data_IF_499541760244
#
_entry.id   IF_499541760244
#
_cell.length_a   1.000
_cell.length_b   1.000
_cell.length_c   1.000
_cell.angle_alpha   90.00
_cell.angle_beta   90.00
_cell.angle_gamma   90.00
#
_symmetry.space_group_name_H-M   'P 1'
#
loop_
_entity.id
_entity.type
_entity.pdbx_description
1 polymer ?
#
# COMPACT_ATOMS: atom_id res chain seq x y z
N UNK A 1 -48.02 19.47 -20.85
CA UNK A 1 -49.26 20.28 -20.57
C UNK A 1 -50.48 19.81 -19.63
N UNK A 2 -50.87 20.44 -18.56
CA UNK A 2 -51.60 19.81 -17.47
C UNK A 2 -52.86 20.52 -18.38
N UNK A 3 -53.47 19.63 -18.53
CA UNK A 3 -54.81 19.54 -19.31
C UNK A 3 -55.75 19.36 -17.66
N UNK A 4 -55.71 18.96 -16.01
CA UNK A 4 -56.75 19.10 -15.44
C UNK A 4 -56.39 20.66 -14.84
N UNK A 5 -55.61 21.70 -14.88
CA UNK A 5 -55.66 22.39 -14.30
C UNK A 5 -56.05 23.76 -15.45
N UNK A 6 -56.25 23.19 -16.36
CA UNK A 6 -56.55 23.98 -17.96
C UNK A 6 -57.36 23.25 -18.68
N UNK A 7 -58.76 23.02 -18.71
CA UNK A 7 -59.40 22.23 -19.43
C UNK A 7 -59.68 23.03 -20.81
N UNK A 8 -59.21 21.96 -21.68
CA UNK A 8 -59.49 22.42 -23.30
C UNK A 8 -57.94 23.28 -23.69
N UNK A 9 -57.27 23.32 -22.53
CA UNK A 9 -55.58 23.75 -23.51
C UNK A 9 -54.77 22.43 -24.30
N UNK A 10 -54.51 22.65 -25.54
CA UNK A 10 -53.66 21.58 -26.34
C UNK A 10 -52.21 22.08 -26.38
N UNK A 11 -51.39 21.17 -26.52
CA UNK A 11 -50.09 21.50 -26.94
C UNK A 11 -49.74 21.82 -28.59
N UNK A 12 -49.78 23.20 -28.96
CA UNK A 12 -49.63 23.70 -29.93
C UNK A 12 -48.76 23.44 -30.76
N UNK A 13 -47.93 23.34 -30.60
CA UNK A 13 -46.72 23.17 -31.79
C UNK A 13 -46.87 22.00 -32.41
N UNK A 14 -46.32 22.15 -33.90
CA UNK A 14 -46.24 21.11 -34.35
C UNK A 14 -45.04 20.73 -34.60
N UNK A 15 -44.85 19.55 -35.49
CA UNK A 15 -43.95 18.23 -35.41
C UNK A 15 -42.61 19.15 -35.67
N UNK A 16 -42.65 19.78 -36.84
CA UNK A 16 -41.76 20.45 -37.46
C UNK A 16 -41.16 21.61 -36.48
N UNK A 17 -41.56 22.25 -36.30
CA UNK A 17 -41.16 23.06 -34.82
C UNK A 17 -40.67 22.48 -33.89
N UNK A 18 -41.22 21.51 -33.55
CA UNK A 18 -40.27 20.84 -32.42
C UNK A 18 -38.44 20.07 -33.07
N UNK A 19 -38.59 19.32 -34.11
CA UNK A 19 -37.66 19.14 -34.80
C UNK A 19 -36.51 20.21 -35.25
N UNK A 20 -36.92 21.42 -35.25
CA UNK A 20 -35.93 22.84 -35.32
C UNK A 20 -35.66 22.90 -34.02
N UNK A 21 -36.64 22.85 -32.96
CA UNK A 21 -36.30 22.73 -31.33
C UNK A 21 -35.06 22.46 -31.12
N UNK A 22 -35.14 20.75 -31.80
CA UNK A 22 -34.25 19.36 -31.47
C UNK A 22 -32.92 19.76 -31.96
N UNK A 23 -32.67 20.29 -33.54
CA UNK A 23 -31.47 20.48 -34.02
C UNK A 23 -30.54 21.84 -33.41
N UNK A 24 -31.46 22.65 -33.05
CA UNK A 24 -30.57 23.83 -32.28
C UNK A 24 -30.08 23.07 -30.96
N UNK A 25 -30.71 22.22 -30.11
CA UNK A 25 -30.56 22.11 -29.18
C UNK A 25 -29.31 21.01 -29.20
N UNK A 26 -28.84 20.14 -30.90
CA UNK A 26 -27.57 19.23 -30.48
C UNK A 26 -26.42 19.85 -30.12
N UNK A 27 -26.16 20.86 -30.60
CA UNK A 27 -24.92 21.96 -30.03
C UNK A 27 -24.38 21.62 -28.36
N UNK A 28 -25.93 21.54 -27.79
CA UNK A 28 -25.14 21.25 -26.09
C UNK A 28 -25.31 19.41 -25.70
N UNK A 29 -25.35 19.36 -26.42
CA UNK A 29 -25.10 17.74 -26.05
C UNK A 29 -23.98 16.67 -26.29
N UNK A 30 -23.48 16.21 -25.08
CA UNK A 30 -21.93 15.79 -25.38
C UNK A 30 -21.95 14.64 -26.35
N UNK A 31 -20.77 13.90 -26.59
CA UNK A 31 -19.92 12.82 -27.10
C UNK A 31 -20.39 11.32 -26.38
N UNK A 32 -20.46 10.33 -26.63
CA UNK A 32 -19.71 9.16 -26.07
C UNK A 32 -19.44 8.00 -27.26
N UNK A 33 -18.73 7.63 -27.25
CA UNK A 33 -17.53 7.03 -28.39
C UNK A 33 -17.18 7.84 -29.66
N UNK A 34 -16.68 9.12 -29.15
CA UNK A 34 -17.10 10.12 -30.68
C UNK A 34 -18.37 10.39 -30.95
N UNK A 35 -19.00 9.93 -31.01
CA UNK A 35 -20.74 10.20 -31.50
C UNK A 35 -21.36 10.68 -30.66
N UNK A 36 -22.04 11.73 -31.22
CA UNK A 36 -22.96 12.80 -30.58
C UNK A 36 -24.27 12.57 -29.95
N UNK A 37 -24.91 12.89 -28.66
CA UNK A 37 -26.00 11.92 -28.37
C UNK A 37 -27.29 12.75 -29.03
N UNK A 38 -28.21 12.27 -28.92
CA UNK A 38 -29.62 12.62 -29.63
C UNK A 38 -29.99 13.37 -28.47
N UNK A 39 -30.45 14.34 -28.94
CA UNK A 39 -31.96 15.32 -28.01
C UNK A 39 -33.13 14.73 -28.41
N UNK A 40 -33.65 14.14 -27.28
CA UNK A 40 -34.91 13.60 -27.28
C UNK A 40 -35.71 14.87 -26.54
N UNK A 41 -37.45 15.12 -27.25
CA UNK A 41 -38.15 15.76 -26.48
C UNK A 41 -39.50 14.94 -26.44
N UNK A 42 -40.16 14.68 -25.49
CA UNK A 42 -41.17 14.40 -24.96
C UNK A 42 -42.33 14.92 -24.72
N UNK A 43 -43.36 14.97 -25.24
CA UNK A 43 -44.42 15.71 -25.00
C UNK A 43 -45.70 15.04 -24.32
N UNK A 44 -46.17 16.06 -23.08
CA UNK A 44 -46.60 14.92 -21.98
C UNK A 44 -48.06 15.44 -21.82
N UNK A 45 -49.02 15.02 -22.04
CA UNK A 45 -50.50 15.59 -21.85
C UNK A 45 -51.33 14.77 -20.48
N UNK A 46 -51.56 15.19 -19.43
CA UNK A 46 -51.77 14.90 -18.41
C UNK A 46 -53.24 15.27 -18.41
N UNK A 47 -53.83 14.36 -17.82
CA UNK A 47 -55.51 14.60 -17.41
C UNK A 47 -56.26 13.26 -16.56
N UNK A 48 -57.22 13.97 -16.14
CA UNK A 48 -58.03 12.77 -14.73
C UNK A 48 -59.37 12.17 -15.81
N UNK A 49 -58.74 11.70 -16.98
CA UNK A 49 -60.03 11.10 -18.21
C UNK A 49 -59.13 10.45 -18.84
N UNK A 50 -60.17 9.39 -19.59
CA UNK A 50 -59.82 8.45 -21.08
C UNK A 50 -59.26 9.58 -21.80
N UNK A 51 -58.20 8.74 -23.10
CA UNK A 51 -57.82 9.81 -23.54
C UNK A 51 -58.51 9.81 -25.38
N UNK A 52 -59.30 11.06 -25.62
CA UNK A 52 -60.31 10.86 -27.14
C UNK A 52 -59.03 10.26 -28.08
N UNK A 53 -59.89 9.96 -29.37
CA UNK A 53 -59.31 9.31 -30.42
C UNK A 53 -58.40 10.32 -31.09
N UNK A 54 -58.88 11.91 -31.20
CA UNK A 54 -58.48 12.69 -31.61
C UNK A 54 -57.39 13.11 -31.13
N UNK A 55 -57.33 13.43 -29.55
CA UNK A 55 -55.99 13.78 -29.09
C UNK A 55 -54.83 12.72 -29.21
N UNK A 56 -54.69 11.09 -29.69
CA UNK A 56 -54.30 10.52 -30.00
C UNK A 56 -53.50 10.17 -31.05
N UNK A 57 -54.85 10.71 -32.20
CA UNK A 57 -54.30 11.41 -33.31
C UNK A 57 -53.19 12.36 -33.58
N UNK A 58 -53.38 13.36 -32.82
CA UNK A 58 -52.56 14.47 -32.76
C UNK A 58 -51.23 13.98 -32.49
N UNK A 59 -51.00 13.46 -31.24
CA UNK A 59 -49.62 13.31 -30.76
C UNK A 59 -48.93 12.29 -31.38
N UNK A 60 -49.88 10.93 -32.17
CA UNK A 60 -48.92 10.30 -32.98
C UNK A 60 -48.42 10.72 -34.45
N UNK A 61 -49.02 12.08 -34.62
CA UNK A 61 -48.09 12.96 -35.36
C UNK A 61 -46.56 13.10 -35.07
N UNK A 62 -46.25 13.04 -34.31
CA UNK A 62 -44.96 13.51 -33.04
C UNK A 62 -44.35 12.15 -33.54
N UNK A 63 -44.88 11.25 -33.98
CA UNK A 63 -44.03 9.55 -34.00
C UNK A 63 -42.65 10.04 -34.63
N UNK A 64 -41.56 9.61 -34.32
CA UNK A 64 -40.32 9.91 -35.18
C UNK A 64 -40.38 9.93 -36.18
N UNK A 65 -39.43 9.95 -37.53
CA UNK A 65 -39.64 9.92 -38.50
C UNK A 65 -37.90 9.05 -39.23
N UNK A 66 -37.09 8.99 -38.33
CA UNK A 66 -35.73 8.06 -39.23
C UNK A 66 -35.74 7.63 -37.68
N UNK A 67 -35.11 6.08 -38.09
CA UNK A 67 -34.72 5.33 -36.90
C UNK A 67 -33.31 6.00 -36.15
N UNK A 68 -32.64 6.37 -37.34
CA UNK A 68 -31.02 7.19 -37.53
C UNK A 68 -31.12 9.00 -37.06
N UNK A 69 -32.62 9.49 -36.61
CA UNK A 69 -32.54 11.28 -36.18
C UNK A 69 -32.08 11.31 -34.92
N UNK A 70 -31.34 12.17 -34.95
CA UNK A 70 -30.56 12.92 -33.49
C UNK A 70 -31.47 13.40 -33.07
N UNK A 71 -32.53 14.14 -33.79
CA UNK A 71 -33.92 14.46 -32.85
C UNK A 71 -34.89 13.38 -32.62
N UNK A 72 -35.34 13.29 -31.31
CA UNK A 72 -35.86 12.12 -31.00
C UNK A 72 -37.81 12.41 -30.61
N UNK A 73 -38.61 12.80 -30.99
CA UNK A 73 -39.85 13.01 -30.46
C UNK A 73 -40.88 12.13 -30.39
N UNK A 74 -41.31 12.45 -29.44
CA UNK A 74 -42.55 11.44 -28.71
C UNK A 74 -43.73 11.86 -27.85
N UNK A 75 -45.05 11.75 -28.28
CA UNK A 75 -46.53 12.31 -27.70
C UNK A 75 -46.46 11.30 -26.39
N UNK A 76 -47.10 11.64 -25.29
CA UNK A 76 -47.18 10.75 -24.22
C UNK A 76 -49.22 11.39 -23.52
N UNK A 77 -49.77 10.77 -23.13
CA UNK A 77 -50.94 10.71 -22.20
C UNK A 77 -50.97 10.04 -21.01
N UNK A 78 -51.16 10.52 -20.45
CA UNK A 78 -51.17 10.44 -18.80
C UNK A 78 -52.58 10.25 -18.15
N UNK A 79 -53.65 9.22 -18.33
CA UNK A 79 -55.00 9.47 -17.56
C UNK A 79 -54.54 9.15 -15.94
N UNK A 80 -54.74 9.92 -15.06
CA UNK A 80 -54.30 10.19 -13.74
C UNK A 80 -55.47 9.51 -12.99
N UNK A 81 -56.70 9.61 -13.47
CA UNK A 81 -57.58 8.96 -12.81
C UNK A 81 -58.09 7.30 -12.71
N UNK A 82 -57.55 7.15 -14.21
CA UNK A 82 -57.31 5.40 -14.65
C UNK A 82 -56.06 4.79 -14.11
N UNK A 83 -55.13 5.56 -13.87
CA UNK A 83 -53.61 5.42 -13.61
C UNK A 83 -53.19 4.20 -15.33
N UNK A 84 -53.60 5.08 -16.44
CA UNK A 84 -53.09 4.45 -17.24
C UNK A 84 -52.06 5.19 -18.67
N UNK A 85 -51.46 5.25 -19.38
CA UNK A 85 -50.48 5.62 -20.12
C UNK A 85 -50.79 5.47 -21.69
N UNK A 86 -50.91 6.22 -22.75
CA UNK A 86 -50.68 5.93 -24.22
C UNK A 86 -49.61 6.81 -24.42
N UNK A 87 -48.89 6.17 -25.57
CA UNK A 87 -47.83 6.83 -26.26
C UNK A 87 -47.96 6.26 -27.69
N UNK A 88 -47.11 7.18 -28.34
CA UNK A 88 -47.27 7.21 -29.85
C UNK A 88 -45.74 6.37 -30.34
N UNK A 89 -44.80 6.00 -29.43
CA UNK A 89 -44.04 5.08 -29.40
C UNK A 89 -44.23 3.68 -30.12
N UNK A 90 -43.28 2.95 -30.36
CA UNK A 90 -43.18 1.26 -30.69
C UNK A 90 -44.00 0.15 -29.60
N UNK A 91 -45.27 -0.30 -30.00
CA UNK A 91 -45.70 -1.09 -29.00
C UNK A 91 -46.33 -0.76 -27.73
N UNK A 92 -46.82 0.92 -28.07
CA UNK A 92 -46.94 1.31 -26.98
C UNK A 92 -46.53 1.38 -26.14
N UNK A 93 -45.25 1.82 -26.02
CA UNK A 93 -44.28 2.05 -25.09
C UNK A 93 -44.15 1.23 -24.13
N UNK A 94 -44.52 -0.20 -24.10
CA UNK A 94 -44.52 -1.42 -23.33
C UNK A 94 -42.54 -1.99 -22.71
N UNK A 95 -41.99 -1.32 -23.86
CA UNK A 95 -40.79 -2.00 -23.65
C UNK A 95 -39.94 -0.47 -23.65
N UNK A 96 -40.24 0.53 -23.53
CA UNK A 96 -39.74 2.00 -23.51
C UNK A 96 -40.65 3.13 -22.23
N UNK A 97 -40.07 2.92 -21.40
CA UNK A 97 -40.96 4.09 -20.27
C UNK A 97 -42.38 3.98 -19.92
N UNK A 98 -42.78 3.44 -20.37
CA UNK A 98 -44.33 3.46 -19.93
C UNK A 98 -44.70 2.59 -18.89
N UNK A 99 -44.24 1.13 -18.55
CA UNK A 99 -43.89 0.83 -17.27
C UNK A 99 -43.49 1.57 -16.08
N UNK A 100 -42.39 2.07 -16.33
CA UNK A 100 -42.61 2.91 -15.72
C UNK A 100 -43.20 4.00 -14.89
N UNK A 101 -43.90 4.80 -15.74
CA UNK A 101 -45.23 5.40 -15.67
C UNK A 101 -46.13 5.33 -15.43
N UNK A 102 -46.65 4.21 -15.55
CA UNK A 102 -47.86 3.27 -15.07
C UNK A 102 -47.37 2.92 -13.61
N UNK A 103 -46.70 2.68 -13.59
CA UNK A 103 -45.75 2.10 -12.24
C UNK A 103 -45.42 3.14 -10.83
N UNK A 104 -45.32 4.24 -11.73
CA UNK A 104 -45.27 5.57 -10.85
C UNK A 104 -46.86 6.56 -10.46
N UNK A 105 -47.73 6.02 -11.95
CA UNK A 105 -49.00 6.46 -10.93
C UNK A 105 -49.98 5.32 -10.10
N UNK A 106 -49.66 4.40 -10.18
CA UNK A 106 -49.83 3.35 -9.27
C UNK A 106 -48.94 3.27 -7.75
N UNK A 107 -48.13 3.37 -7.68
CA UNK A 107 -47.22 3.65 -6.40
C UNK A 107 -47.07 4.75 -6.52
N UNK A 108 -48.17 5.58 -4.92
CA UNK A 108 -47.54 7.03 -4.59
C UNK A 108 -46.18 6.75 -4.27
N UNK A 109 -45.10 8.21 -5.01
CA UNK A 109 -43.85 8.30 -4.32
C UNK A 109 -43.66 8.13 -2.96
N UNK A 110 -43.50 6.90 -2.50
CA UNK A 110 -43.01 7.17 -0.81
C UNK A 110 -42.35 8.23 -0.83
N UNK A 111 -42.91 9.06 0.43
CA UNK A 111 -41.97 10.25 0.51
C UNK A 111 -40.36 9.80 0.56
N UNK A 112 -40.00 11.16 -0.20
CA UNK A 112 -38.55 10.10 0.05
C UNK A 112 -38.25 10.16 1.22
N UNK A 113 -37.69 9.19 1.99
CA UNK A 113 -38.02 9.84 3.90
C UNK A 113 -36.51 10.99 3.99
N UNK A 114 -37.26 11.86 4.93
CA UNK A 114 -36.50 12.99 4.84
C UNK A 114 -35.55 12.39 5.30
N UNK A 115 -34.32 14.19 4.22
CA UNK A 115 -33.25 13.20 3.80
C UNK A 115 -32.07 13.00 5.18
N UNK A 116 -32.24 11.91 5.24
CA UNK A 116 -31.05 11.19 6.64
C UNK A 116 -29.94 12.13 6.93
N UNK A 117 -30.17 12.94 8.09
CA UNK A 117 -29.59 14.08 8.34
C UNK A 117 -28.18 13.70 7.62
N UNK A 118 -27.13 14.40 6.66
CA UNK A 118 -26.10 13.98 5.77
C UNK A 118 -25.20 14.72 7.04
N UNK A 119 -24.88 13.12 7.66
CA UNK A 119 -24.26 13.15 9.22
C UNK A 119 -23.69 14.97 9.34
N UNK A 120 -23.91 15.34 10.37
CA UNK A 120 -24.15 16.43 10.53
C UNK A 120 -22.70 17.33 10.04
N UNK A 121 -22.79 17.98 8.56
CA UNK A 121 -21.87 18.67 7.71
C UNK A 121 -20.52 19.08 8.90
N UNK A 122 -19.58 18.47 9.10
CA UNK A 122 -18.75 18.91 10.00
C UNK A 122 -17.65 19.95 8.46
N UNK A 123 -17.60 20.61 9.44
CA UNK A 123 -16.59 22.11 9.16
C UNK A 123 -15.24 21.38 8.59
N UNK A 124 -14.80 22.01 7.56
CA UNK A 124 -13.63 21.63 6.98
C UNK A 124 -12.66 21.48 7.75
N UNK A 125 -11.87 19.81 8.29
CA UNK A 125 -10.80 20.27 9.25
C UNK A 125 -9.50 19.71 8.07
N UNK A 126 -8.08 20.80 8.15
CA UNK A 126 -6.54 20.91 7.81
C UNK A 126 -6.39 19.35 8.19
N UNK A 127 -6.12 18.16 7.74
CA UNK A 127 -5.19 17.55 7.43
C UNK A 127 -4.09 17.31 8.27
N UNK A 128 -4.07 18.02 10.11
CA UNK A 128 -2.82 17.96 10.32
C UNK A 128 -1.73 16.50 10.68
N UNK A 129 -2.27 15.77 11.11
CA UNK A 129 -1.92 14.68 11.55
C UNK A 129 -0.92 13.75 9.89
N UNK A 130 -1.44 13.72 9.01
CA UNK A 130 -1.51 13.87 7.28
C UNK A 130 -0.28 14.80 7.61
N UNK A 131 0.19 16.26 7.79
CA UNK A 131 1.19 16.76 7.71
C UNK A 131 2.11 16.30 8.31
N UNK A 132 1.87 16.08 9.73
CA UNK A 132 3.34 15.87 10.51
C UNK A 132 3.84 14.58 9.90
N UNK A 133 2.55 13.49 9.82
CA UNK A 133 3.79 12.04 8.78
C UNK A 133 4.02 12.65 8.03
N UNK A 134 3.69 13.37 6.85
CA UNK A 134 4.44 13.84 5.89
C UNK A 134 5.95 14.00 6.02
N UNK A 135 5.79 15.37 6.77
CA UNK A 135 7.29 15.96 8.12
C UNK A 135 7.93 15.05 8.32
N UNK A 136 7.58 13.81 8.92
CA UNK A 136 8.31 12.95 9.86
C UNK A 136 9.37 11.68 8.28
N UNK A 137 8.15 11.64 7.68
CA UNK A 137 9.14 10.64 6.29
C UNK A 137 9.72 11.75 5.61
N UNK A 138 9.51 12.92 5.55
CA UNK A 138 10.81 13.39 4.82
C UNK A 138 11.74 14.04 5.76
N UNK A 139 11.66 14.39 7.14
CA UNK A 139 12.98 14.27 8.42
C UNK A 139 13.74 13.08 8.28
N UNK A 140 12.60 11.95 8.06
CA UNK A 140 13.07 10.49 7.91
C UNK A 140 14.25 10.36 7.01
N UNK A 141 14.05 10.40 5.97
CA UNK A 141 15.00 10.72 4.42
C UNK A 141 16.26 11.82 4.99
N UNK A 142 15.89 12.51 5.26
CA UNK A 142 17.20 13.65 5.70
C UNK A 142 18.22 12.92 6.20
N UNK A 143 17.52 12.54 7.34
CA UNK A 143 18.64 11.50 8.27
C UNK A 143 19.09 10.22 7.61
N UNK A 144 18.29 9.95 6.50
CA UNK A 144 19.17 8.71 5.76
C UNK A 144 20.28 9.53 4.85
N UNK A 145 20.12 10.38 3.92
CA UNK A 145 21.27 10.78 3.35
C UNK A 145 22.35 11.55 4.86
N UNK A 146 21.59 11.62 5.58
CA UNK A 146 23.25 12.82 6.71
C UNK A 146 24.47 11.77 7.10
N UNK A 147 23.22 10.29 7.27
CA UNK A 147 23.96 9.09 8.28
C UNK A 147 23.98 8.26 7.41
N UNK A 148 24.59 8.54 5.83
CA UNK A 148 24.77 7.44 4.91
C UNK A 148 26.00 6.89 5.40
N UNK A 149 25.94 5.20 5.38
CA UNK A 149 27.16 4.54 5.88
C UNK A 149 27.72 4.10 4.42
N UNK A 150 27.19 4.26 3.03
CA UNK A 150 28.19 3.86 2.04
C UNK A 150 28.21 5.02 0.82
N UNK A 151 28.92 5.22 -0.10
CA UNK A 151 29.07 6.15 -0.99
C UNK A 151 27.99 6.54 -1.33
N UNK A 152 27.24 7.85 -1.50
CA UNK A 152 26.14 7.90 -2.15
C UNK A 152 26.31 7.85 -3.95
N UNK A 153 25.06 7.77 -4.53
CA UNK A 153 24.98 7.94 -5.91
C UNK A 153 23.77 8.78 -6.11
N UNK A 154 24.13 10.62 -5.74
CA UNK A 154 22.85 10.83 -6.06
C UNK A 154 22.29 11.23 -4.98
N UNK A 155 20.88 10.66 -5.05
CA UNK A 155 19.66 11.21 -3.84
C UNK A 155 19.48 9.55 -3.71
N UNK A 156 20.59 8.29 -4.10
CA UNK A 156 20.12 7.18 -3.21
C UNK A 156 20.80 6.43 -2.31
N UNK A 157 20.15 6.53 -1.25
CA UNK A 157 21.05 5.83 0.09
C UNK A 157 21.69 5.07 0.37
N UNK A 158 21.20 3.81 -0.51
CA UNK A 158 21.96 2.78 -0.20
C UNK A 158 21.26 1.34 0.65
N UNK A 159 21.50 0.51 0.55
CA UNK A 159 20.88 -0.94 1.32
C UNK A 159 21.51 -0.83 2.01
N UNK A 160 23.05 -0.57 2.88
CA UNK A 160 23.49 -0.31 3.97
C UNK A 160 23.32 0.84 4.48
N UNK A 161 23.18 1.98 4.22
CA UNK A 161 22.42 2.69 5.56
C UNK A 161 21.27 2.59 5.50
N UNK A 162 20.07 2.53 4.95
CA UNK A 162 18.82 1.46 5.18
C UNK A 162 18.72 0.41 6.28
N UNK A 163 19.80 -0.70 6.10
CA UNK A 163 19.54 -1.54 6.95
C UNK A 163 20.22 -1.03 8.36
N UNK A 164 21.25 -0.18 8.35
CA UNK A 164 21.70 0.72 9.41
C UNK A 164 20.76 1.68 10.20
N UNK A 165 19.96 2.23 9.06
CA UNK A 165 19.01 3.09 9.99
C UNK A 165 17.58 2.54 10.13
N UNK A 166 17.36 0.99 10.01
CA UNK A 166 16.58 0.43 10.73
C UNK A 166 15.48 -0.17 9.57
N UNK A 167 16.10 -0.48 8.01
CA UNK A 167 14.64 -1.18 7.09
C UNK A 167 14.52 -2.71 8.22
N UNK A 168 13.50 -3.18 7.94
CA UNK A 168 13.17 -4.29 8.20
C UNK A 168 14.42 -5.73 6.84
N UNK A 169 14.65 -6.39 8.32
CA UNK A 169 15.62 -7.61 7.60
C UNK A 169 15.39 -8.69 8.61
N UNK A 170 14.88 -9.82 7.84
CA UNK A 170 13.81 -11.14 8.45
C UNK A 170 15.45 -12.04 9.52
N UNK A 171 16.59 -11.78 9.38
CA UNK A 171 17.37 -12.15 10.19
C UNK A 171 17.78 -11.28 11.17
N UNK A 172 17.88 -9.99 11.17
CA UNK A 172 17.33 -9.16 12.41
C UNK A 172 16.42 -9.17 13.45
N UNK A 173 15.35 -9.06 12.82
CA UNK A 173 14.51 -9.02 13.70
C UNK A 173 14.26 -10.54 14.23
N UNK A 174 14.75 -11.72 13.42
CA UNK A 174 15.06 -12.77 14.10
C UNK A 174 15.99 -12.97 14.94
N UNK A 175 16.66 -11.81 14.90
CA UNK A 175 17.59 -11.95 16.32
C UNK A 175 17.60 -10.77 17.29
N UNK A 176 16.65 -10.06 17.50
CA UNK A 176 15.44 -9.64 18.53
C UNK A 176 15.39 -7.97 18.49
N UNK A 177 15.92 -7.47 17.19
CA UNK A 177 15.80 -6.42 16.38
C UNK A 177 14.18 -5.70 16.27
N UNK A 178 12.99 -5.93 17.03
CA UNK A 178 11.55 -6.12 16.68
C UNK A 178 11.29 -4.36 16.22
N UNK A 179 12.22 -3.74 16.79
CA UNK A 179 11.65 -2.16 16.65
C UNK A 179 11.90 -1.82 14.74
N UNK A 180 12.56 -2.75 13.91
CA UNK A 180 12.65 -2.79 12.43
C UNK A 180 10.53 -2.92 12.03
N UNK A 181 10.16 -3.78 12.54
CA UNK A 181 9.11 -3.68 12.13
C UNK A 181 7.79 -2.74 12.23
N UNK A 182 8.42 -1.11 12.94
CA UNK A 182 7.67 -0.01 12.79
C UNK A 182 9.01 1.10 11.87
N UNK A 183 10.01 0.60 12.38
CA UNK A 183 11.27 1.92 11.85
C UNK A 183 11.02 1.92 10.12
N UNK A 184 10.68 0.45 9.73
CA UNK A 184 11.41 0.54 8.16
C UNK A 184 10.16 1.23 7.69
N UNK A 185 9.13 1.54 7.83
CA UNK A 185 7.72 2.00 7.37
C UNK A 185 8.16 3.41 7.17
N UNK A 186 9.27 4.12 7.50
CA UNK A 186 9.73 5.75 7.69
C UNK A 186 10.85 6.06 6.67
N UNK A 187 11.32 4.89 6.48
CA UNK A 187 12.51 4.61 5.44
C UNK A 187 12.29 4.75 3.99
N UNK A 188 13.11 5.63 3.07
CA UNK A 188 13.00 5.67 1.71
C UNK A 188 14.00 5.01 0.97
N UNK A 189 13.97 4.41 0.03
CA UNK A 189 15.33 4.06 -0.37
C UNK A 189 16.02 5.34 -1.69
N UNK A 190 14.91 5.90 -1.68
CA UNK A 190 15.27 7.03 -3.31
C UNK A 190 13.80 8.48 -3.26
N UNK A 191 14.52 9.73 -3.68
CA UNK A 191 13.45 10.71 -3.80
C UNK A 191 12.04 10.42 -4.38
N UNK A 192 12.39 9.65 -5.21
CA UNK A 192 11.09 8.81 -5.76
C UNK A 192 9.90 8.40 -5.30
N UNK A 193 11.42 7.18 -4.33
CA UNK A 193 9.81 6.74 -3.87
C UNK A 193 9.36 7.66 -2.54
N UNK A 194 10.13 8.28 -1.77
CA UNK A 194 9.41 9.25 -0.92
C UNK A 194 8.50 10.18 -1.43
N UNK A 195 8.53 10.66 -2.86
CA UNK A 195 7.68 11.50 -3.46
C UNK A 195 6.11 10.76 -3.39
N UNK A 196 6.49 9.26 -4.56
CA UNK A 196 4.85 9.00 -4.27
C UNK A 196 4.26 8.42 -3.31
N UNK A 197 5.09 7.73 -2.31
CA UNK A 197 4.21 7.82 -0.84
C UNK A 197 3.81 9.17 -0.29
N UNK A 198 4.71 10.29 -0.39
CA UNK A 198 4.18 11.50 -0.16
C UNK A 198 2.49 11.61 -0.50
N UNK A 199 3.01 11.77 -1.81
CA UNK A 199 1.64 11.66 -2.69
C UNK A 199 0.56 11.02 -2.27
N UNK A 200 0.88 9.69 -2.27
CA UNK A 200 -0.61 8.75 -1.93
C UNK A 200 -0.66 8.98 -0.50
N UNK A 201 -0.11 8.96 0.39
CA UNK A 201 -0.33 9.65 1.47
C UNK A 201 -1.17 10.92 2.47
N UNK A 202 -0.65 11.98 1.30
CA UNK A 202 -1.79 13.08 1.35
C UNK A 202 -3.23 12.66 0.46
N UNK A 203 -2.74 12.43 -0.73
CA UNK A 203 -4.65 12.13 -1.42
C UNK A 203 -5.55 11.37 -0.23
N UNK A 204 -4.60 10.64 0.32
CA UNK A 204 -5.42 9.43 1.07
C UNK A 204 -6.35 10.68 2.67
N UNK A 205 -5.14 10.70 3.16
CA UNK A 205 -5.25 11.69 4.17
C UNK A 205 -6.25 13.04 4.12
N UNK A 206 -6.16 14.05 2.82
CA UNK A 206 -7.11 14.74 3.07
C UNK A 206 -8.47 14.53 2.53
N UNK A 207 -8.52 12.98 2.50
CA UNK A 207 -9.94 12.48 2.73
C UNK A 207 -10.31 11.40 3.94
N UNK A 208 -9.65 10.58 4.61
CA UNK A 208 -9.89 9.83 5.70
C UNK A 208 -9.85 10.83 6.71
N UNK A 209 -8.37 11.90 7.25
CA UNK A 209 -8.12 12.49 8.19
C UNK A 209 -9.76 13.01 8.44
N UNK A 210 -10.13 13.84 7.60
CA UNK A 210 -11.29 14.97 8.07
C UNK A 210 -12.92 14.02 8.33
N UNK A 211 -13.07 12.77 7.84
CA UNK A 211 -14.03 11.59 7.98
C UNK A 211 -13.68 10.86 9.01
N UNK A 212 -12.88 10.81 9.19
CA UNK A 212 -12.59 9.25 10.36
C UNK A 212 -11.91 9.98 11.57
N UNK A 213 -11.03 11.39 11.72
CA UNK A 213 -10.65 12.10 12.81
C UNK A 213 -9.23 11.70 12.77
N UNK A 214 -8.08 12.52 13.04
CA UNK A 214 -6.69 12.27 13.71
C UNK A 214 -6.51 10.70 14.12
N UNK A 215 -7.31 10.17 15.36
CA UNK A 215 -7.09 9.24 15.92
C UNK A 215 -7.18 8.11 15.01
N UNK A 216 -8.13 7.86 14.37
CA UNK A 216 -8.52 6.61 13.35
C UNK A 216 -7.59 6.34 12.48
N UNK A 217 -7.48 7.44 11.87
CA UNK A 217 -6.24 8.39 10.45
C UNK A 217 -4.70 7.45 11.47
N UNK A 218 -4.39 7.69 12.41
CA UNK A 218 -3.29 7.19 13.07
C UNK A 218 -3.03 5.79 12.96
N UNK A 219 -4.46 4.81 13.50
CA UNK A 219 -4.90 3.81 14.20
C UNK A 219 -4.45 2.83 13.02
N UNK A 220 -5.22 3.24 11.53
CA UNK A 220 -5.36 2.39 10.50
C UNK A 220 -3.65 2.91 9.53
N UNK A 221 -2.57 4.38 9.88
CA UNK A 221 -1.18 3.93 9.13
C UNK A 221 -0.54 3.02 10.29
N UNK A 222 -0.70 2.74 11.25
CA UNK A 222 -0.08 2.41 12.44
C UNK A 222 -0.43 1.02 12.31
N UNK A 223 -1.31 0.38 12.31
CA UNK A 223 -1.42 -1.12 12.07
C UNK A 223 -1.09 -1.57 10.60
N UNK A 224 -1.25 -0.76 9.58
CA UNK A 224 -1.53 -1.18 8.53
C UNK A 224 0.40 -1.27 8.39
N UNK A 225 1.21 -0.09 8.97
CA UNK A 225 2.88 -0.57 8.77
C UNK A 225 3.26 -1.74 9.18
N UNK A 226 2.80 -2.13 10.76
CA UNK A 226 3.12 -3.68 11.35
C UNK A 226 2.31 -4.70 10.58
N UNK A 227 1.03 -4.58 10.11
CA UNK A 227 -0.13 -5.30 8.80
C UNK A 227 1.25 -6.12 7.86
N UNK A 228 1.58 -4.40 7.30
CA UNK A 228 2.34 -4.64 6.09
C UNK A 228 3.78 -5.41 6.30
N UNK A 229 4.53 -5.07 7.83
CA UNK A 229 6.02 -5.58 7.48
C UNK A 229 5.67 -7.10 8.10
N UNK A 230 4.74 -7.79 9.41
CA UNK A 230 4.33 -8.84 9.51
C UNK A 230 4.52 -9.72 7.75
N UNK A 231 3.11 -9.15 7.22
CA UNK A 231 3.11 -10.28 5.57
C UNK A 231 4.14 -10.01 5.18
N UNK A 232 5.52 -9.00 4.81
CA UNK A 232 6.94 -8.89 4.34
C UNK A 232 7.34 -9.67 4.53
N UNK A 233 7.80 -10.14 6.16
CA UNK A 233 8.68 -11.07 7.05
C UNK A 233 7.90 -12.87 6.45
N UNK A 234 6.98 -12.68 6.35
CA UNK A 234 6.28 -14.21 5.71
C UNK A 234 6.07 -14.63 4.69
N UNK A 235 5.74 -13.89 3.29
CA UNK A 235 5.70 -14.16 2.61
C UNK A 235 6.99 -13.82 1.24
N UNK A 236 7.94 -12.61 1.60
CA UNK A 236 8.97 -12.34 0.51
C UNK A 236 10.01 -13.29 1.01
N UNK A 237 11.33 -13.62 0.39
CA UNK A 237 12.24 -14.28 0.62
C UNK A 237 13.10 -13.45 1.76
N UNK A 238 14.01 -14.10 2.68
CA UNK A 238 14.74 -13.57 4.02
C UNK A 238 15.50 -12.76 3.74
N UNK A 239 16.15 -12.76 2.60
CA UNK A 239 17.18 -11.51 2.16
C UNK A 239 16.73 -10.41 1.23
N UNK A 240 15.26 -10.30 1.10
CA UNK A 240 14.93 -9.11 1.15
C UNK A 240 14.45 -7.61 2.28
N UNK A 241 15.10 -6.95 1.56
CA UNK A 241 15.08 -5.62 2.49
C UNK A 241 13.52 -4.72 2.16
N UNK A 242 12.86 -4.38 3.66
CA UNK A 242 11.73 -3.41 2.80
C UNK A 242 11.63 -1.96 3.63
N UNK A 243 11.61 -1.29 2.86
CA UNK A 243 10.98 0.07 3.36
C UNK A 243 10.39 0.76 2.79
N UNK A 244 9.64 1.78 3.70
CA UNK A 244 8.92 2.67 3.33
C UNK A 244 7.36 2.47 4.14
N UNK A 245 6.51 3.78 3.54
CA UNK A 245 4.98 3.68 3.65
C UNK A 245 4.43 3.39 3.53
N UNK A 246 4.59 2.47 2.28
CA UNK A 246 3.11 1.93 1.37
C UNK A 246 2.17 1.01 2.07
N UNK A 247 3.17 -0.14 2.90
CA UNK A 247 1.90 -0.63 3.59
C UNK A 247 1.03 0.07 4.61
N UNK A 248 1.40 0.64 5.29
CA UNK A 248 0.31 1.72 5.71
C UNK A 248 -0.41 2.65 4.91
N UNK A 249 0.21 2.79 3.85
CA UNK A 249 -0.93 3.45 2.80
C UNK A 249 -1.79 2.64 2.25
N UNK A 250 -1.81 1.60 1.70
CA UNK A 250 -2.29 0.49 1.56
C UNK A 250 -3.54 0.68 2.44
N UNK A 251 -3.54 0.63 3.24
CA UNK A 251 -4.24 -0.12 4.86
C UNK A 251 -5.13 0.95 4.41
N UNK A 252 -4.98 2.88 4.41
CA UNK A 252 -5.42 3.64 4.21
C UNK A 252 -6.19 3.45 3.35
N UNK A 253 -5.66 3.04 1.99
CA UNK A 253 -6.90 2.91 0.67
C UNK A 253 -7.78 1.71 0.90
N UNK A 254 -7.42 1.02 1.50
CA UNK A 254 -8.09 -0.64 1.47
C UNK A 254 -9.11 0.04 2.54
N UNK A 255 -9.38 0.96 3.76
CA UNK A 255 -9.94 1.09 4.66
C UNK A 255 -10.63 2.16 4.34
N UNK A 256 -10.88 3.27 3.37
CA UNK A 256 -11.14 3.55 2.43
C UNK A 256 -12.08 3.29 1.78
N UNK A 257 -11.76 1.96 0.99
CA UNK A 257 -13.04 1.39 -0.05
C UNK A 257 -13.87 0.37 0.83
N UNK A 258 -13.49 0.38 1.88
CA UNK A 258 -14.57 -0.19 2.80
C UNK A 258 -15.59 1.02 3.43
N UNK A 259 -14.71 1.80 3.61
CA UNK A 259 -15.62 3.10 4.23
C UNK A 259 -16.56 3.26 3.18
N UNK A 260 -16.49 3.47 1.95
CA UNK A 260 -17.00 3.99 0.66
C UNK A 260 -18.49 3.46 1.18
N UNK A 261 -18.60 1.96 1.30
CA UNK A 261 -20.37 1.33 1.50
C UNK A 261 -21.09 2.20 2.39
N UNK A 262 -20.61 3.10 3.64
CA UNK A 262 -21.36 3.87 4.36
C UNK A 262 -21.85 4.65 3.55
N UNK A 263 -21.78 5.24 2.61
CA UNK A 263 -22.37 6.63 1.51
C UNK A 263 -23.02 5.90 0.77
N UNK A 264 -23.74 7.26 0.21
CA UNK A 264 -25.11 6.82 -1.01
C UNK A 264 -23.68 6.64 -2.57
N UNK A 265 -24.81 6.42 -2.96
CA UNK A 265 -24.58 5.30 -4.31
C UNK A 265 -23.13 6.72 -5.23
N UNK A 266 -23.64 8.06 -5.09
CA UNK A 266 -22.55 8.60 -5.71
C UNK A 266 -21.35 8.87 -5.37
N UNK A 267 -20.99 9.34 -3.71
CA UNK A 267 -20.02 9.45 -3.26
C UNK A 267 -19.40 8.07 -2.88
N UNK A 268 -19.64 6.86 -2.92
CA UNK A 268 -19.75 5.90 -2.76
C UNK A 268 -18.47 5.24 -3.91
N UNK A 269 -19.63 5.60 -5.52
CA UNK A 269 -18.93 5.26 -6.41
C UNK A 269 -17.34 6.16 -6.74
N UNK A 270 -17.48 7.49 -6.25
CA UNK A 270 -16.26 8.47 -6.27
C UNK A 270 -14.94 7.89 -5.31
N UNK A 271 -15.61 7.63 -3.89
CA UNK A 271 -14.56 6.88 -3.28
C UNK A 271 -13.34 5.72 -3.58
N UNK A 272 -14.46 4.74 -4.27
CA UNK A 272 -14.55 3.02 -4.86
C UNK A 272 -13.40 3.69 -5.69
N UNK A 273 -13.21 4.35 -6.99
CA UNK A 273 -12.46 4.97 -7.84
C UNK A 273 -11.44 5.29 -7.50
N UNK A 274 -11.32 6.28 -6.17
CA UNK A 274 -10.13 6.75 -6.21
C UNK A 274 -9.27 5.62 -5.35
N UNK A 275 -9.70 4.97 -4.44
CA UNK A 275 -8.82 3.74 -3.50
C UNK A 275 -8.46 2.73 -4.91
N UNK A 276 -9.40 2.68 -5.29
CA UNK A 276 -8.99 1.14 -6.97
C UNK A 276 -7.81 1.80 -7.29
N UNK A 277 -8.18 3.09 -7.69
CA UNK A 277 -6.62 3.89 -8.44
C UNK A 277 -5.52 3.74 -8.13
N UNK A 278 -5.61 3.66 -7.22
CA UNK A 278 -4.07 3.50 -6.18
C UNK A 278 -4.00 1.46 -5.77
N UNK A 279 -5.04 1.21 -5.06
CA UNK A 279 -4.52 -0.28 -4.76
C UNK A 279 -4.67 -1.17 -5.93
N UNK A 280 -5.18 -1.13 -6.88
CA UNK A 280 -4.89 -2.24 -8.42
C UNK A 280 -3.70 -2.03 -9.10
N UNK A 281 -3.25 -0.48 -9.01
CA UNK A 281 -1.71 -0.51 -9.48
C UNK A 281 -0.47 -1.28 -8.88
N UNK A 282 -0.46 -0.77 -7.44
CA UNK A 282 0.05 -1.50 -6.44
C UNK A 282 0.10 -2.71 -6.19
N UNK A 283 -0.86 -3.37 -6.45
CA UNK A 283 -0.98 -5.25 -6.08
C UNK A 283 -0.71 -5.89 -7.59
N UNK A 284 -1.06 -4.95 -8.93
CA UNK A 284 -0.73 -5.80 -10.10
C UNK A 284 0.52 -6.16 -10.13
N UNK A 285 1.31 -6.31 -9.82
CA UNK A 285 2.64 -6.21 -10.35
C UNK A 285 3.40 -7.94 -9.33
N UNK A 286 2.19 -8.12 -7.98
CA UNK A 286 2.30 -9.72 -7.76
C UNK A 286 2.12 -10.97 -8.68
N UNK A 287 1.42 -10.47 -9.83
CA UNK A 287 1.15 -11.72 -10.29
C UNK A 287 2.48 -11.58 -11.84
N UNK A 288 3.15 -10.65 -12.11
CA UNK A 288 3.95 -10.75 -13.11
C UNK A 288 5.63 -10.06 -12.80
N UNK A 289 5.94 -10.02 -11.56
CA UNK A 289 7.13 -9.26 -11.08
C UNK A 289 7.77 -9.65 -9.90
N UNK A 290 7.74 -10.92 -9.71
CA UNK A 290 8.67 -11.83 -8.63
C UNK A 290 9.84 -11.65 -8.84
N UNK A 291 10.69 -11.25 -8.63
CA UNK A 291 11.94 -11.01 -8.98
C UNK A 291 12.60 -9.64 -9.21
N UNK A 292 11.70 -8.31 -10.15
CA UNK A 292 12.87 -7.28 -9.55
C UNK A 292 13.14 -6.66 -8.52
N UNK A 293 13.27 -6.75 -7.26
CA UNK A 293 13.82 -6.66 -6.17
C UNK A 293 13.45 -5.36 -5.60
N UNK A 294 12.74 -4.26 -6.00
CA UNK A 294 12.42 -3.14 -5.81
C UNK A 294 11.11 -2.95 -5.07
N UNK A 295 9.97 -3.72 -5.12
CA UNK A 295 9.13 -3.46 -4.71
C UNK A 295 8.76 -4.75 -3.51
N UNK A 296 8.23 -4.36 -2.48
CA UNK A 296 7.64 -5.08 -1.16
C UNK A 296 6.02 -5.24 -1.56
N UNK A 297 5.91 -6.12 -1.94
CA UNK A 297 4.25 -7.00 -2.21
C UNK A 297 3.70 -7.41 -0.87
N UNK A 298 4.76 -8.38 -0.77
CA UNK A 298 3.97 -9.11 0.99
C UNK A 298 3.84 -7.48 1.79
N UNK A 299 4.57 -6.44 1.86
CA UNK A 299 4.07 -5.24 2.53
C UNK A 299 2.91 -4.69 2.11
N UNK A 300 2.73 -4.85 0.83
CA UNK A 300 1.24 -3.95 0.14
C UNK A 300 0.29 -5.08 0.34
N UNK A 301 0.51 -6.31 0.24
CA UNK A 301 -0.65 -7.43 0.46
C UNK A 301 -1.13 -7.17 2.08
N UNK A 302 -0.57 -7.14 3.03
CA UNK A 302 -0.57 -7.16 4.27
C UNK A 302 -1.31 -5.93 5.05
N UNK A 303 -0.75 -4.53 4.19
CA UNK A 303 -1.36 -3.70 4.50
C UNK A 303 -2.47 -3.41 4.31
N UNK A 304 -2.91 -4.07 2.90
CA UNK A 304 -4.38 -3.91 2.17
C UNK A 304 -5.17 -4.92 3.10
N UNK A 305 -4.58 -6.14 3.38
CA UNK A 305 -5.88 -6.99 4.24
C UNK A 305 -5.75 -6.46 5.40
N UNK A 306 -5.12 -5.85 6.34
CA UNK A 306 -5.50 -5.13 7.79
C UNK A 306 -6.45 -3.49 7.33
N UNK A 307 -5.83 -2.88 5.93
CA UNK A 307 -6.64 -2.04 5.77
C UNK A 307 -8.63 -2.64 5.67
N UNK A 308 -8.77 -3.64 4.85
CA UNK A 308 -10.05 -3.90 4.98
C UNK A 308 -10.58 -4.44 6.44
N UNK A 309 -9.91 -5.25 7.31
CA UNK A 309 -10.64 -5.37 8.32
C UNK A 309 -10.55 -3.98 8.91
N UNK A 310 -9.92 -3.32 9.11
CA UNK A 310 -10.23 -1.76 10.15
C UNK A 310 -11.35 -1.57 9.25
N UNK A 311 -11.45 -1.71 8.13
CA UNK A 311 -12.56 -0.39 7.57
C UNK A 311 -13.64 -1.16 7.98
N UNK A 312 -13.71 -2.46 7.81
CA UNK A 312 -15.17 -3.34 8.39
C UNK A 312 -15.39 -3.39 9.92
N UNK A 313 -14.77 -3.44 10.23
CA UNK A 313 -14.92 -2.57 12.15
C UNK A 313 -15.21 -1.71 11.89
N UNK A 314 -14.63 -0.60 11.30
CA UNK A 314 -15.58 0.55 11.35
C UNK A 314 -16.76 0.65 11.03
N UNK A 315 -16.97 0.28 9.43
CA UNK A 315 -18.41 0.43 9.25
C UNK A 315 -19.45 0.02 10.03
N UNK A 316 -19.00 -1.55 10.50
CA UNK A 316 -19.95 -2.15 11.95
C UNK A 316 -20.03 -1.31 13.07
N UNK A 317 -19.08 -0.69 13.35
CA UNK A 317 -19.20 -0.37 14.71
C UNK A 317 -19.25 0.80 15.10
N UNK A 318 -19.49 2.19 13.61
CA UNK A 318 -19.82 3.17 13.44
C UNK A 318 -21.26 3.66 13.18
N UNK A 319 -22.08 4.44 14.50
CA UNK A 319 -23.90 4.82 14.54
C UNK A 319 -23.96 5.71 13.08
N UNK A 320 -25.03 5.12 12.86
CA UNK A 320 -25.24 6.48 11.81
C UNK A 320 -25.46 7.64 11.96
N UNK A 321 -25.91 8.16 13.22
CA UNK A 321 -26.57 9.08 13.76
C UNK A 321 -24.83 9.82 14.19
N UNK A 322 -23.86 9.24 14.64
CA UNK A 322 -22.64 10.14 14.81
C UNK A 322 -21.85 10.39 13.55
N UNK A 323 -21.16 11.45 14.11
CA UNK A 323 -20.05 12.39 12.93
C UNK A 323 -18.91 11.51 12.78
N UNK A 324 -18.54 11.29 13.95
CA UNK A 324 -17.09 10.25 13.52
C UNK A 324 -17.25 9.01 14.37
N UNK A 325 -16.44 8.03 14.19
CA UNK A 325 -16.34 6.72 14.58
C UNK A 325 -15.81 6.85 16.12
N UNK A 326 -16.68 5.73 16.65
CA UNK A 326 -16.61 5.61 18.12
C UNK A 326 -15.13 5.45 18.52
N UNK A 327 -15.16 5.26 20.04
CA UNK A 327 -13.83 4.66 20.52
C UNK A 327 -12.46 6.09 19.91
N UNK A 328 -12.61 6.98 19.80
CA UNK A 328 -11.80 8.38 19.65
C UNK A 328 -10.67 8.25 20.63
N UNK A 329 -11.07 8.19 21.77
CA UNK A 329 -10.17 8.33 22.87
C UNK A 329 -9.02 7.12 22.92
N UNK A 330 -9.62 6.07 22.79
CA UNK A 330 -8.98 4.48 22.71
C UNK A 330 -7.81 4.62 21.51
N UNK A 331 -8.53 5.18 20.17
CA UNK A 331 -7.57 5.47 18.90
C UNK A 331 -6.74 6.14 19.00
N UNK A 332 -6.56 7.43 19.86
CA UNK A 332 -5.87 8.22 20.02
C UNK A 332 -4.71 7.37 21.13
N UNK A 333 -5.30 7.20 22.44
CA UNK A 333 -4.34 6.15 22.97
C UNK A 333 -3.29 5.09 22.23
N UNK A 334 -4.08 4.59 21.23
CA UNK A 334 -3.09 3.43 20.83
C UNK A 334 -2.21 4.30 19.41
N UNK A 335 -2.12 5.28 18.84
CA UNK A 335 -1.47 6.42 18.62
C UNK A 335 -0.11 6.76 19.39
N UNK A 336 -1.10 7.52 20.64
CA UNK A 336 0.17 7.77 21.86
C UNK A 336 1.33 6.53 21.97
N UNK A 337 0.63 5.30 21.89
CA UNK A 337 1.65 4.00 21.93
C UNK A 337 2.63 3.58 21.01
N UNK A 338 2.24 3.63 19.75
CA UNK A 338 2.81 3.83 18.33
C UNK A 338 3.62 4.88 18.18
N UNK A 339 3.53 5.88 18.70
CA UNK A 339 4.79 7.25 19.04
C UNK A 339 5.80 6.71 19.64
N UNK A 340 5.19 6.30 20.81
CA UNK A 340 5.92 5.79 22.20
C UNK A 340 7.07 4.96 21.32
N UNK A 341 6.66 3.52 20.58
CA UNK A 341 7.34 2.92 19.87
C UNK A 341 8.16 2.72 19.39
N UNK A 342 7.86 4.18 18.30
CA UNK A 342 8.46 4.80 17.88
C UNK A 342 9.95 5.56 17.99
N UNK A 343 9.82 5.93 19.10
CA UNK A 343 10.96 6.93 19.41
C UNK A 343 11.59 5.62 20.32
N UNK A 344 11.52 4.96 20.87
CA UNK A 344 12.33 3.62 21.23
C UNK A 344 12.67 2.89 20.05
N UNK A 345 12.18 2.98 18.47
CA UNK A 345 13.17 2.43 17.49
C UNK A 345 14.06 3.15 17.00
N UNK A 346 13.67 4.63 17.51
CA UNK A 346 14.85 5.51 17.15
C UNK A 346 16.28 5.22 18.05
N UNK A 347 16.02 4.82 19.49
CA UNK A 347 16.47 5.32 20.73
C UNK A 347 17.33 3.59 19.90
N UNK A 348 16.87 2.24 19.29
CA UNK A 348 17.52 1.09 19.16
C UNK A 348 17.91 1.22 18.29
N UNK A 349 17.49 2.14 17.01
CA UNK A 349 18.64 2.27 15.75
C UNK A 349 20.01 2.82 15.75
N UNK A 350 19.97 4.09 16.90
CA UNK A 350 21.27 4.64 18.09
C UNK A 350 22.09 3.56 18.43
N UNK A 351 21.46 2.90 18.70
CA UNK A 351 22.38 1.70 19.86
C UNK A 351 22.71 1.22 18.65
N UNK A 352 22.17 0.21 17.73
CA UNK A 352 22.48 -0.43 17.06
C UNK A 352 23.74 0.05 15.73
N UNK A 353 23.52 1.36 16.07
CA UNK A 353 24.30 1.84 14.38
C UNK A 353 25.94 1.96 14.05
N UNK A 354 26.27 1.74 15.43
CA UNK A 354 27.85 1.28 15.88
C UNK A 354 28.40 0.28 14.96
N UNK A 355 27.35 -0.64 14.99
CA UNK A 355 27.56 -2.09 14.43
C UNK A 355 27.60 -2.14 12.83
N UNK A 356 26.60 -1.11 12.58
CA UNK A 356 27.32 -1.24 10.75
C UNK A 356 28.09 -0.17 10.55
N UNK A 357 28.72 1.09 10.80
CA UNK A 357 29.31 1.81 10.24
C UNK A 357 31.08 1.00 10.73
N UNK A 358 31.65 0.59 12.04
CA UNK A 358 32.47 0.41 12.29
C UNK A 358 33.12 -0.44 11.78
N UNK A 359 32.56 -1.70 10.48
CA UNK A 359 32.84 -2.89 9.56
C UNK A 359 33.85 -1.86 8.75
N UNK A 360 34.47 -3.28 8.18
CA UNK A 360 35.13 -2.95 7.06
C UNK A 360 33.85 -2.77 5.97
N UNK A 361 34.11 -1.43 4.94
CA UNK A 361 32.91 -1.26 4.39
C UNK A 361 33.24 -1.73 2.86
N UNK A 362 32.53 -2.12 2.16
CA UNK A 362 32.46 -2.91 1.22
C UNK A 362 32.95 -3.29 -0.09
N UNK A 363 32.94 -1.54 -0.80
CA UNK A 363 34.50 -1.91 -1.44
C UNK A 363 36.12 -1.61 -1.22
N UNK A 364 36.35 -1.57 0.35
CA UNK A 364 37.75 -1.96 0.95
C UNK A 364 37.43 -3.65 1.32
N UNK A 365 36.48 -4.39 1.09
CA UNK A 365 36.91 -6.14 1.24
C UNK A 365 37.87 -6.59 0.41
N UNK A 366 38.55 -6.93 0.92
CA UNK A 366 39.20 -7.95 -0.26
C UNK A 366 38.70 -9.02 -1.53
N UNK A 367 39.34 -8.81 -2.49
CA UNK A 367 38.38 -9.59 -3.35
C UNK A 367 39.22 -11.11 -3.47
N UNK A 368 40.70 -11.08 -3.02
CA UNK A 368 41.47 -12.45 -3.58
C UNK A 368 42.36 -12.63 -2.23
N UNK A 369 42.85 -13.86 -2.24
CA UNK A 369 43.67 -14.43 -1.08
C UNK A 369 45.43 -13.82 -0.96
N UNK A 370 45.71 -13.39 -2.71
CA UNK A 370 46.76 -12.66 -2.45
C UNK A 370 46.56 -10.74 -2.10
N UNK A 371 45.05 -10.45 -1.88
CA UNK A 371 45.14 -9.06 -1.14
C UNK A 371 44.81 -9.21 0.00
N UNK A 372 44.18 -10.26 0.34
CA UNK A 372 43.92 -10.99 2.08
C UNK A 372 45.18 -10.72 2.89
N UNK A 373 46.39 -11.42 1.93
CA UNK A 373 47.67 -11.55 2.49
C UNK A 373 48.10 -9.91 3.15
N UNK A 374 48.01 -9.14 1.88
CA UNK A 374 48.97 -8.01 1.84
C UNK A 374 48.13 -6.98 2.38
N UNK A 375 46.32 -6.83 2.89
CA UNK A 375 46.19 -6.08 3.36
C UNK A 375 45.66 -6.80 4.91
N UNK A 376 45.57 -7.83 5.47
CA UNK A 376 45.17 -7.74 6.51
C UNK A 376 45.50 -7.40 8.07
N UNK A 377 47.00 -6.97 8.03
CA UNK A 377 47.43 -6.09 8.95
C UNK A 377 46.40 -5.28 8.62
N UNK A 378 46.76 -3.83 7.63
CA UNK A 378 45.99 -2.46 7.69
C UNK A 378 44.26 -2.83 8.10
N UNK A 379 43.88 -3.54 7.73
CA UNK A 379 42.56 -3.97 7.65
C UNK A 379 42.26 -3.93 9.34
N UNK A 380 43.28 -5.43 10.36
CA UNK A 380 43.20 -4.91 11.25
C UNK A 380 43.69 -3.97 12.47
N UNK A 381 44.37 -3.20 11.68
CA UNK A 381 44.79 -1.50 12.53
C UNK A 381 43.16 -0.74 12.47
N UNK A 382 42.99 -0.46 11.22
CA UNK A 382 41.94 0.35 11.11
C UNK A 382 40.16 -0.09 11.42
N UNK A 383 40.21 -1.61 11.71
CA UNK A 383 39.10 -2.40 11.59
C UNK A 383 38.82 -3.06 12.47
N UNK A 384 39.53 -2.97 14.29
CA UNK A 384 39.86 -3.78 15.19
C UNK A 384 38.56 -4.80 15.73
N UNK A 385 37.35 -4.09 15.86
CA UNK A 385 36.16 -4.26 16.19
C UNK A 385 35.30 -5.15 14.96
N UNK A 386 36.38 -5.18 13.71
CA UNK A 386 35.13 -6.69 12.98
C UNK A 386 35.68 -7.76 12.68
N UNK A 387 35.00 -8.88 13.19
CA UNK A 387 34.90 -10.36 13.14
C UNK A 387 36.24 -10.55 12.03
N UNK A 388 36.29 -10.11 10.64
CA UNK A 388 36.49 -10.62 9.57
C UNK A 388 37.83 -9.68 9.47
N UNK A 389 38.08 -8.52 9.94
CA UNK A 389 39.69 -8.35 9.97
C UNK A 389 40.70 -9.07 10.72
N UNK A 390 40.13 -9.82 11.98
CA UNK A 390 40.99 -10.84 12.58
C UNK A 390 40.93 -12.15 12.23
N UNK A 391 39.98 -12.57 10.71
CA UNK A 391 40.06 -13.95 10.16
C UNK A 391 41.13 -13.45 9.02
N UNK A 392 41.01 -12.16 8.33
CA UNK A 392 42.47 -12.28 7.56
C UNK A 392 43.35 -12.42 7.88
N UNK A 393 43.96 -11.26 9.53
CA UNK A 393 45.23 -11.61 10.07
C UNK A 393 45.47 -12.83 10.58
N UNK A 394 44.49 -13.87 11.06
CA UNK A 394 44.40 -15.15 11.60
C UNK A 394 45.26 -15.83 9.71
N UNK A 395 44.12 -16.06 8.68
CA UNK A 395 44.56 -16.90 7.33
C UNK A 395 46.17 -16.00 7.25
N UNK A 396 46.79 -14.97 7.42
CA UNK A 396 47.83 -14.60 7.05
C UNK A 396 48.89 -15.25 8.11
N UNK A 397 48.58 -15.14 9.64
CA UNK A 397 49.42 -16.08 10.44
C UNK A 397 49.51 -17.37 9.88
N UNK A 398 49.17 -17.92 9.67
CA UNK A 398 48.50 -19.83 9.92
C UNK A 398 49.54 -19.53 8.25
N UNK A 399 49.80 -19.00 7.16
CA UNK A 399 51.09 -18.99 5.87
C UNK A 399 51.97 -18.92 6.75
N UNK A 400 52.08 -18.01 7.60
CA UNK A 400 53.35 -17.81 8.23
C UNK A 400 53.81 -18.61 9.15
N UNK A 401 52.96 -19.63 9.36
CA UNK A 401 53.56 -21.08 10.45
C UNK A 401 53.08 -20.79 11.85
N UNK A 402 52.84 -19.86 12.04
CA UNK A 402 52.70 -19.36 13.43
C UNK A 402 50.98 -19.24 13.82
N UNK A 403 50.67 -20.74 14.24
CA UNK A 403 49.84 -21.18 14.52
C UNK A 403 48.99 -20.47 16.12
N UNK A 404 49.44 -20.45 16.93
CA UNK A 404 49.55 -19.86 18.43
C UNK A 404 48.61 -17.80 17.88
N UNK A 405 49.63 -17.26 17.22
CA UNK A 405 49.05 -16.39 17.04
C UNK A 405 47.73 -16.24 16.12
N UNK A 406 47.79 -17.28 14.82
CA UNK A 406 46.03 -17.16 14.49
C UNK A 406 45.22 -18.00 15.36
N UNK A 407 45.24 -18.58 16.31
CA UNK A 407 44.19 -18.92 17.30
C UNK A 407 43.97 -17.73 17.84
N UNK A 408 44.79 -17.06 18.87
CA UNK A 408 44.59 -15.80 19.25
C UNK A 408 43.35 -14.81 18.39
N UNK A 409 43.75 -14.45 17.28
CA UNK A 409 43.09 -13.84 16.09
C UNK A 409 41.72 -14.57 16.28
N UNK A 410 41.63 -15.83 15.93
CA UNK A 410 40.18 -16.58 15.75
C UNK A 410 39.58 -16.29 17.01
N UNK A 411 39.95 -16.40 17.98
CA UNK A 411 38.70 -16.64 19.05
C UNK A 411 38.44 -15.13 19.64
N UNK A 412 39.36 -13.87 19.27
CA UNK A 412 39.55 -12.41 19.10
C UNK A 412 38.02 -12.18 18.39
N UNK A 413 37.88 -13.19 16.96
CA UNK A 413 36.66 -12.67 15.94
C UNK A 413 35.66 -13.15 16.66
N UNK A 414 35.43 -14.72 17.13
CA UNK A 414 34.90 -15.16 17.55
C UNK A 414 33.95 -14.32 18.85
N UNK A 415 34.85 -13.97 19.48
CA UNK A 415 34.26 -12.92 20.66
C UNK A 415 33.62 -11.85 21.00
N UNK A 416 33.12 -11.17 19.60
CA UNK A 416 32.32 -10.39 18.37
C UNK A 416 30.99 -11.44 18.18
N UNK A 417 30.62 -11.78 19.18
CA UNK A 417 29.75 -12.70 18.56
C UNK A 417 28.04 -11.98 18.09
N UNK A 418 28.00 -10.46 18.59
CA UNK A 418 27.28 -9.97 18.42
C UNK A 418 26.90 -9.40 17.09
N UNK A 419 28.40 -8.54 16.44
CA UNK A 419 28.37 -8.55 15.44
C UNK A 419 28.75 -9.53 14.22
N UNK A 420 28.99 -10.57 14.28
CA UNK A 420 29.08 -11.68 13.84
C UNK A 420 27.45 -12.38 13.45
N UNK A 421 26.87 -12.43 14.53
CA UNK A 421 25.26 -13.20 14.18
C UNK A 421 24.61 -11.63 13.66
N UNK A 422 24.39 -10.72 13.56
CA UNK A 422 23.53 -9.47 13.30
C UNK A 422 24.27 -9.09 11.46
N UNK A 423 25.66 -9.00 11.20
CA UNK A 423 25.65 -8.44 9.98
C UNK A 423 26.59 -9.35 9.05
N UNK A 424 27.26 -10.18 9.59
CA UNK A 424 27.51 -11.26 8.72
C UNK A 424 27.43 -13.09 8.35
N UNK A 425 26.15 -13.13 9.70
CA UNK A 425 25.26 -14.44 9.74
C UNK A 425 26.19 -15.62 9.93
N UNK A 426 25.45 -16.75 9.42
CA UNK A 426 25.74 -17.73 10.47
C UNK A 426 26.97 -18.67 9.69
N UNK A 427 26.87 -18.68 8.28
CA UNK A 427 28.11 -18.96 7.66
C UNK A 427 29.78 -18.48 7.78
N UNK A 428 29.83 -17.08 8.30
CA UNK A 428 30.82 -16.35 8.68
C UNK A 428 31.41 -17.31 9.51
N UNK A 429 30.39 -17.54 10.93
CA UNK A 429 30.56 -17.82 12.02
C UNK A 429 31.27 -19.56 12.00
N UNK A 430 30.31 -20.23 11.28
CA UNK A 430 31.15 -21.55 10.98
C UNK A 430 32.72 -21.77 9.86
N UNK A 431 33.22 -20.45 9.14
CA UNK A 431 33.88 -20.59 8.39
C UNK A 431 35.19 -20.29 9.63
N UNK A 432 34.90 -19.31 10.53
CA UNK A 432 35.89 -18.68 11.87
C UNK A 432 36.14 -20.03 12.83
N UNK A 433 35.27 -20.87 12.71
CA UNK A 433 35.23 -21.91 13.85
C UNK A 433 35.89 -23.34 13.31
N UNK A 434 35.23 -23.40 11.53
CA UNK A 434 36.13 -24.12 11.32
C UNK A 434 37.73 -24.53 10.55
N UNK A 435 37.99 -22.67 10.49
CA UNK A 435 39.87 -22.68 10.93
C UNK A 435 39.81 -22.57 12.12
N UNK A 436 39.32 -21.97 13.29
CA UNK A 436 40.43 -22.22 14.66
C UNK A 436 40.17 -23.70 14.73
N UNK A 437 39.49 -25.11 14.12
CA UNK A 437 39.52 -26.30 14.48
C UNK A 437 40.65 -26.90 13.81
N UNK A 438 41.04 -25.96 12.66
CA UNK A 438 41.91 -26.62 11.39
C UNK A 438 43.16 -26.22 12.65
N UNK A 439 43.44 -24.58 13.10
CA UNK A 439 44.41 -24.48 13.69
C UNK A 439 45.26 -25.41 14.72
N UNK A 440 43.94 -25.68 15.74
CA UNK A 440 43.91 -26.11 16.85
C UNK A 440 44.60 -27.86 16.46
N UNK A 441 43.95 -28.29 15.51
CA UNK A 441 44.20 -29.86 14.73
C UNK A 441 46.28 -30.11 14.47
N UNK A 442 46.43 -28.17 13.74
CA UNK A 442 47.83 -28.21 13.59
C UNK A 442 48.88 -28.22 15.13
N UNK A 443 48.02 -27.87 15.95
CA UNK A 443 48.53 -27.70 17.36
C UNK A 443 49.22 -28.87 18.14
N UNK A 444 48.10 -30.00 17.76
CA UNK A 444 48.15 -31.71 18.33
C UNK A 444 46.78 -31.16 19.24
N UNK A 445 46.24 -30.28 19.15
CA UNK A 445 45.07 -29.92 20.22
C UNK A 445 43.65 -30.76 20.04
N UNK A 446 44.03 -32.15 19.34
CA UNK A 446 42.41 -32.74 18.39
C UNK A 446 41.43 -32.53 19.43
N UNK A 447 41.02 -32.70 20.55
CA UNK A 447 39.84 -32.57 21.82
C UNK A 447 39.12 -31.38 21.67
N UNK A 448 39.96 -30.69 21.35
CA UNK A 448 39.57 -28.85 21.57
C UNK A 448 39.03 -28.33 20.24
N UNK A 449 39.89 -29.33 19.07
CA UNK A 449 39.63 -29.41 17.53
C UNK A 449 38.26 -29.82 17.40
N UNK A 450 38.20 -30.60 17.73
CA UNK A 450 36.64 -31.35 17.49
C UNK A 450 35.75 -30.71 18.17
N UNK A 451 35.84 -30.07 19.38
CA UNK A 451 35.24 -29.65 19.77
C UNK A 451 34.57 -28.07 19.34
N UNK A 452 35.20 -27.38 18.62
CA UNK A 452 35.11 -26.06 18.04
C UNK A 452 34.33 -26.13 16.57
N UNK A 453 34.65 -27.46 16.25
CA UNK A 453 34.25 -27.69 14.68
C UNK A 453 32.69 -28.70 14.40
N UNK A 454 32.83 -28.94 16.27
CA UNK A 454 30.98 -29.49 16.21
C UNK A 454 29.78 -28.54 15.24
N UNK A 455 29.80 -27.56 15.70
CA UNK A 455 28.77 -26.56 15.20
C UNK A 455 29.06 -26.34 13.80
N UNK A 456 29.82 -26.95 13.43
CA UNK A 456 29.83 -27.00 11.74
C UNK A 456 29.93 -28.26 10.98
N UNK A 457 29.92 -28.79 11.90
CA UNK A 457 29.52 -30.48 11.60
C UNK A 457 28.15 -30.51 11.36
N UNK A 458 27.28 -30.43 12.38
CA UNK A 458 26.16 -30.19 13.15
C UNK A 458 25.23 -29.50 12.18
N UNK A 459 25.49 -28.04 11.78
CA UNK A 459 24.69 -27.12 10.40
C UNK A 459 24.36 -27.23 9.19
N UNK A 460 23.40 -27.72 8.45
CA UNK A 460 23.14 -27.51 7.13
C UNK A 460 23.78 -26.93 6.62
N UNK A 461 23.70 -25.24 7.02
CA UNK A 461 24.44 -23.90 6.52
C UNK A 461 26.04 -23.46 6.27
N UNK A 462 26.66 -24.80 6.81
CA UNK A 462 28.45 -24.94 6.72
C UNK A 462 28.82 -24.90 5.26
N UNK A 463 29.56 -24.08 4.87
CA UNK A 463 30.02 -23.63 3.43
C UNK A 463 30.24 -25.24 2.97
N UNK A 464 30.36 -25.24 2.00
CA UNK A 464 30.76 -26.68 1.34
C UNK A 464 32.55 -26.86 1.38
N UNK A 465 33.20 -25.57 1.10
CA UNK A 465 34.60 -25.34 1.35
C UNK A 465 35.05 -25.50 2.76
N UNK A 466 34.36 -25.20 4.22
CA UNK A 466 34.51 -25.64 5.16
C UNK A 466 34.21 -26.97 5.75
N UNK A 467 33.17 -27.93 5.43
CA UNK A 467 32.78 -29.04 5.15
C UNK A 467 33.85 -29.68 4.63
N UNK A 468 34.28 -29.64 3.46
CA UNK A 468 35.49 -30.41 3.00
C UNK A 468 37.18 -30.46 3.90
N UNK A 469 37.08 -29.40 4.59
CA UNK A 469 37.94 -29.52 5.48
C UNK A 469 37.74 -29.95 6.29
N UNK A 470 37.13 -29.74 7.55
CA UNK A 470 36.97 -30.34 8.41
C UNK A 470 36.72 -32.03 8.21
N UNK A 471 36.17 -32.83 7.11
CA UNK A 471 36.22 -33.74 6.97
C UNK A 471 37.80 -34.36 6.75
N UNK A 472 38.34 -33.59 5.89
CA UNK A 472 39.67 -34.36 5.78
C UNK A 472 40.46 -34.43 6.94
N UNK A 473 40.26 -33.57 7.86
CA UNK A 473 40.70 -34.19 9.08
C UNK A 473 40.04 -34.73 10.15
N UNK A 474 38.84 -35.75 9.84
CA UNK A 474 37.88 -36.13 10.49
C UNK A 474 37.64 -35.51 12.15
N UNK A 475 37.44 -34.35 11.71
CA UNK A 475 36.76 -34.09 12.82
C UNK A 475 35.18 -34.31 13.66
N UNK A 476 34.28 -34.42 12.43
CA UNK A 476 33.29 -34.92 12.70
C UNK A 476 32.85 -36.18 13.53
N UNK A 477 33.83 -36.98 13.44
CA UNK A 477 33.61 -38.28 14.11
C UNK A 477 34.47 -38.27 15.34
#
# INVERSE_FOLDING_TARGET
VDRDAHPGKEFALGRDALEAIGRDCLKYCGKVNRAQMPVVIQVFEVEDRTPTAAQKLRLRKLRRSSRFGRVVLSGWIVDASASTVWTNLPFNGRLMGRPFIENLLRSPRAEPPAPKPAALTRAPVKPLLTYAILTLLIGAYLCELAFATSPMKGLDTGLQTLLALGALSHPLVTAGQWFRLLSSAFLHLNLLHLAMNGLCLYLAGRVLEPLLGRSWLGVIFLVGALGGSAASLMINPPNLLSVGASGAIMALFAAMYMLSFRFEKVARTQLQSRALGVLVPSLVPLGTSIGSGRVDYGAHFGGGVVGVLLGLALVALWPKDEILPRFQKGAACAVGAGATALAFSLYAIVQAYPLFTQGIPPDQLPSSNAEISARATDLLSRFPNDPRSHFYQAITLMKAQNQIAAEQELRTALAQEETMRLTLGPEFEMRVRGTLATVLALQGEIDKAKTEARPACASPSTPESVRKIINQIHMCE
#
